data_IF_357418676539
#
_entry.id   IF_357418676539
#
_cell.length_a   1.000
_cell.length_b   1.000
_cell.length_c   1.000
_cell.angle_alpha   90.00
_cell.angle_beta   90.00
_cell.angle_gamma   90.00
#
_symmetry.space_group_name_H-M   'P 1'
#
loop_
_entity.id
_entity.type
_entity.pdbx_description
1 polymer ?
#
# COMPACT_ATOMS: atom_id res chain seq x y z
N UNK A 1 -46.09 -9.88 -10.41
CA UNK A 1 -46.00 -11.02 -9.90
C UNK A 1 -44.48 -10.95 -9.83
N UNK A 2 -43.63 -10.86 -8.88
CA UNK A 2 -42.35 -10.99 -8.70
C UNK A 2 -41.06 -12.19 -8.42
N UNK A 3 -41.04 -11.64 -9.12
CA UNK A 3 -39.61 -13.29 -9.39
C UNK A 3 -38.67 -12.98 -7.63
N UNK A 4 -38.65 -14.39 -7.71
CA UNK A 4 -37.79 -14.60 -5.91
C UNK A 4 -36.14 -13.92 -6.37
N UNK A 5 -35.93 -13.58 -4.54
CA UNK A 5 -34.91 -13.20 -4.08
C UNK A 5 -33.36 -13.98 -4.54
N UNK A 6 -32.81 -13.49 -5.18
CA UNK A 6 -31.99 -14.29 -5.71
C UNK A 6 -30.64 -13.69 -4.51
N UNK A 7 -29.92 -15.09 -3.70
CA UNK A 7 -29.16 -14.96 -2.48
C UNK A 7 -28.26 -13.66 -2.80
N UNK A 8 -28.66 -12.74 -1.92
CA UNK A 8 -27.73 -11.58 -1.37
C UNK A 8 -26.48 -11.79 -1.38
N UNK A 9 -25.63 -11.83 -1.95
CA UNK A 9 -23.90 -11.96 -1.62
C UNK A 9 -23.45 -11.26 -0.50
N UNK A 10 -23.44 -11.08 0.77
CA UNK A 10 -23.28 -9.94 1.69
C UNK A 10 -21.74 -9.35 1.27
N UNK A 11 -21.77 -8.47 -0.09
CA UNK A 11 -20.36 -7.52 -0.25
C UNK A 11 -20.45 -6.18 1.01
N UNK A 12 -19.36 -6.93 2.06
CA UNK A 12 -18.64 -5.97 3.06
C UNK A 12 -17.93 -5.13 2.35
N UNK A 13 -18.14 -3.71 1.83
CA UNK A 13 -17.16 -2.60 1.63
C UNK A 13 -16.26 -2.38 2.71
N UNK A 14 -16.59 -2.79 4.04
CA UNK A 14 -15.65 -2.56 5.02
C UNK A 14 -14.43 -3.46 5.13
N UNK A 15 -13.36 -2.70 5.06
CA UNK A 15 -12.12 -3.44 5.13
C UNK A 15 -11.38 -2.83 6.61
N UNK A 16 -10.71 -4.38 7.56
CA UNK A 16 -9.53 -4.03 8.73
C UNK A 16 -8.62 -2.93 8.52
N UNK A 17 -8.20 -1.85 9.26
CA UNK A 17 -7.09 -1.25 9.80
C UNK A 17 -6.21 -2.06 10.64
N UNK A 18 -5.04 -2.00 10.67
CA UNK A 18 -3.97 -2.39 11.25
C UNK A 18 -4.40 -1.54 12.70
N UNK A 19 -4.77 -0.39 12.80
CA UNK A 19 -4.89 0.84 13.77
C UNK A 19 -5.80 0.56 15.11
N UNK A 20 -5.64 -0.43 16.37
CA UNK A 20 -6.37 0.32 17.35
C UNK A 20 -6.87 0.77 17.64
N UNK A 21 -8.63 1.11 17.78
CA UNK A 21 -8.66 1.78 18.63
C UNK A 21 -9.10 1.85 19.57
N UNK A 22 -9.16 0.51 20.87
CA UNK A 22 -8.94 0.58 22.42
C UNK A 22 -9.39 -1.04 22.32
N UNK A 23 -8.98 -1.71 23.51
CA UNK A 23 -9.40 -3.47 23.73
C UNK A 23 -10.11 -4.39 22.83
N UNK A 24 -11.08 -3.46 22.66
CA UNK A 24 -12.03 -4.40 22.47
C UNK A 24 -12.64 -4.25 20.83
N UNK A 25 -11.89 -2.75 20.27
CA UNK A 25 -12.51 -1.97 18.75
C UNK A 25 -11.00 -2.01 17.97
N UNK A 26 -11.64 -2.02 16.77
CA UNK A 26 -10.10 -1.52 15.74
C UNK A 26 -11.04 -0.84 14.34
N UNK A 27 -10.47 0.39 14.10
CA UNK A 27 -10.97 1.16 12.85
C UNK A 27 -11.10 0.08 11.81
N UNK A 28 -11.85 0.41 10.78
CA UNK A 28 -12.40 -0.43 9.85
C UNK A 28 -12.85 1.13 8.27
N UNK A 29 -11.97 0.80 7.41
CA UNK A 29 -12.16 1.85 5.96
C UNK A 29 -13.18 1.61 5.31
N UNK A 30 -14.39 1.86 5.20
CA UNK A 30 -15.05 1.93 3.77
C UNK A 30 -14.65 2.27 2.29
N UNK A 31 -14.49 1.05 1.68
CA UNK A 31 -13.95 1.74 0.30
C UNK A 31 -15.34 2.08 -0.92
N UNK A 32 -16.46 1.76 -0.54
CA UNK A 32 -17.65 2.16 -1.11
C UNK A 32 -17.96 3.99 -1.31
N UNK A 33 -17.52 4.62 -0.12
CA UNK A 33 -17.74 6.00 0.47
C UNK A 33 -16.56 6.62 0.85
N UNK A 34 -15.53 6.20 1.53
CA UNK A 34 -14.32 6.79 1.80
C UNK A 34 -14.34 6.82 3.59
N UNK A 35 -15.37 6.34 3.83
CA UNK A 35 -15.86 6.61 5.47
C UNK A 35 -14.97 5.80 6.41
N UNK A 36 -14.93 6.80 7.46
CA UNK A 36 -13.96 5.29 8.54
C UNK A 36 -15.02 5.73 9.78
N UNK A 37 -14.75 4.10 10.52
CA UNK A 37 -15.32 4.02 11.60
C UNK A 37 -14.45 3.11 12.31
N UNK A 38 -14.65 2.71 13.88
CA UNK A 38 -14.15 1.75 14.83
C UNK A 38 -15.61 0.80 15.02
N UNK A 39 -15.07 -0.89 14.99
CA UNK A 39 -15.83 -1.93 15.46
C UNK A 39 -15.19 -2.99 16.26
N UNK A 40 -15.88 -3.73 16.54
CA UNK A 40 -15.44 -4.73 17.58
C UNK A 40 -14.84 -5.58 17.03
N UNK A 41 -13.73 -6.21 17.30
CA UNK A 41 -12.49 -6.71 16.96
C UNK A 41 -12.77 -8.30 16.60
N UNK A 42 -13.84 -8.87 17.17
CA UNK A 42 -14.90 -10.18 16.85
C UNK A 42 -15.51 -9.91 15.69
N UNK A 43 -16.26 -8.69 15.03
CA UNK A 43 -16.95 -8.55 13.41
C UNK A 43 -15.80 -9.79 12.26
N UNK A 44 -16.80 -9.81 11.47
CA UNK A 44 -16.09 -10.42 10.54
C UNK A 44 -16.03 -9.15 9.70
N UNK A 45 -15.13 -8.27 9.11
CA UNK A 45 -15.15 -7.51 7.72
C UNK A 45 -13.96 -7.93 7.17
N UNK A 46 -13.64 -7.38 6.35
CA UNK A 46 -12.55 -8.29 4.92
C UNK A 46 -11.31 -7.46 5.20
N UNK A 47 -9.99 -8.33 4.94
CA UNK A 47 -8.70 -7.99 5.05
C UNK A 47 -7.97 -7.99 3.66
N UNK A 48 -7.21 -6.35 3.66
CA UNK A 48 -6.61 -6.67 2.38
C UNK A 48 -5.34 -6.52 2.72
N UNK A 49 -4.47 -7.23 1.88
CA UNK A 49 -3.13 -7.30 2.21
C UNK A 49 -2.10 -5.85 1.58
N UNK A 50 -1.55 -5.17 2.17
CA UNK A 50 -0.69 -4.07 1.72
C UNK A 50 0.74 -4.39 1.34
N UNK A 51 1.30 -4.57 -0.07
CA UNK A 51 2.55 -4.67 -0.14
C UNK A 51 3.12 -3.15 -0.33
N UNK A 52 4.23 -2.87 0.38
CA UNK A 52 5.09 -2.09 0.17
C UNK A 52 6.12 -2.34 -0.98
N UNK A 53 5.84 -2.15 -2.46
CA UNK A 53 6.83 -1.79 -3.28
C UNK A 53 8.04 -0.96 -2.43
N UNK A 54 9.29 -1.61 -2.71
CA UNK A 54 10.55 -0.95 -2.68
C UNK A 54 10.66 -0.97 -3.85
N UNK A 55 10.74 0.59 -4.27
CA UNK A 55 10.89 0.61 -5.74
C UNK A 55 12.64 1.02 -5.57
N UNK A 56 12.90 -0.46 -6.18
CA UNK A 56 14.11 -1.04 -6.52
C UNK A 56 15.10 0.36 -6.30
N UNK A 57 15.72 -0.16 -4.43
CA UNK A 57 17.32 0.35 -4.36
C UNK A 57 18.47 0.08 -4.65
N UNK A 58 18.70 0.15 -6.54
CA UNK A 58 19.46 -0.63 -7.18
C UNK A 58 19.79 0.26 -8.61
N UNK A 59 18.99 1.21 -8.69
CA UNK A 59 20.25 2.01 -9.86
C UNK A 59 21.14 2.34 -9.29
N UNK A 60 21.13 2.79 -7.98
CA UNK A 60 22.22 3.85 -7.84
C UNK A 60 23.16 3.60 -6.83
N UNK A 61 23.80 2.11 -6.60
CA UNK A 61 25.24 1.49 -5.94
C UNK A 61 26.68 1.82 -6.69
N UNK A 62 25.83 1.44 -8.19
CA UNK A 62 27.42 1.97 -9.30
C UNK A 62 26.92 2.67 -10.00
N UNK A 63 26.26 3.80 -9.60
CA UNK A 63 25.99 4.71 -10.11
C UNK A 63 26.88 5.98 -9.57
N UNK A 64 27.00 6.18 -8.22
CA UNK A 64 27.69 7.66 -7.87
C UNK A 64 29.49 7.15 -7.40
N UNK A 65 29.49 5.55 -8.07
CA UNK A 65 30.86 5.86 -7.95
C UNK A 65 31.79 5.41 -9.83
N UNK A 66 30.69 5.29 -10.65
CA UNK A 66 31.17 5.25 -11.78
C UNK A 66 30.47 6.63 -12.57
N UNK A 67 30.06 7.95 -11.79
CA UNK A 67 29.58 8.85 -12.82
C UNK A 67 30.74 9.70 -11.84
N UNK A 68 31.15 9.60 -11.04
CA UNK A 68 32.44 10.33 -10.77
C UNK A 68 33.84 10.41 -11.32
N UNK A 69 33.83 8.50 -11.46
CA UNK A 69 35.34 8.22 -12.65
C UNK A 69 34.97 8.63 -13.86
N UNK A 70 33.69 8.79 -14.43
CA UNK A 70 33.48 9.34 -15.91
C UNK A 70 33.73 10.79 -16.23
N UNK A 71 33.70 11.30 -15.19
CA UNK A 71 33.77 13.17 -15.46
C UNK A 71 35.19 13.30 -14.93
N UNK A 72 35.87 12.99 -13.99
CA UNK A 72 37.46 12.74 -13.90
C UNK A 72 38.41 12.65 -15.44
N UNK A 73 37.98 11.35 -15.40
CA UNK A 73 38.10 10.85 -17.31
C UNK A 73 38.42 11.91 -18.25
N UNK A 74 37.21 12.40 -18.21
CA UNK A 74 36.38 13.19 -18.98
C UNK A 74 37.27 14.89 -19.17
N UNK A 75 37.57 15.44 -18.06
CA UNK A 75 38.24 16.78 -17.70
C UNK A 75 40.46 16.15 -18.32
N UNK A 76 39.97 14.97 -17.64
CA UNK A 76 41.77 14.58 -18.08
C UNK A 76 41.77 14.71 -19.32
N UNK A 77 41.23 14.26 -20.32
CA UNK A 77 41.53 14.29 -22.09
C UNK A 77 41.40 15.37 -22.49
N UNK A 78 40.53 16.85 -21.87
CA UNK A 78 40.54 18.14 -22.71
C UNK A 78 41.80 18.62 -22.01
N UNK A 79 42.68 18.44 -21.32
CA UNK A 79 44.14 19.28 -20.66
C UNK A 79 45.07 17.99 -20.94
N UNK A 80 45.08 17.07 -21.99
CA UNK A 80 45.91 16.73 -22.80
C UNK A 80 46.10 17.29 -24.42
#
# INVERSE_FOLDING_TARGET
MPFGNGSKIKVLHYYWSSTENDNNNAWKQNFNNGNQNNNNKNNTNNVRAVRAFQTFLLKRRHFCRLFYATILWQKNIQYR
#
